data_IF_565150206311
#
_entry.id   IF_565150206311
#
_cell.length_a   1.000
_cell.length_b   1.000
_cell.length_c   1.000
_cell.angle_alpha   90.00
_cell.angle_beta   90.00
_cell.angle_gamma   90.00
#
_symmetry.space_group_name_H-M   'P 1'
#
loop_
_entity.id
_entity.type
_entity.pdbx_description
1 polymer ?
#
# COMPACT_ATOMS: atom_id res chain seq x y z
N UNK A 1 -5.42 -34.26 0.29
CA UNK A 1 -4.51 -33.64 1.67
C UNK A 1 -4.42 -32.11 2.07
N UNK A 2 -5.35 -31.43 2.85
CA UNK A 2 -5.65 -30.45 3.27
C UNK A 2 -4.42 -30.40 4.39
N UNK A 3 -3.50 -29.63 4.14
CA UNK A 3 -2.60 -29.37 5.64
C UNK A 3 -3.56 -28.11 5.82
N UNK A 4 -3.96 -28.82 7.03
CA UNK A 4 -4.55 -27.64 8.33
C UNK A 4 -3.74 -26.19 9.02
N UNK A 5 -4.29 -25.19 7.86
CA UNK A 5 -3.54 -24.39 8.07
C UNK A 5 -3.67 -23.87 9.63
N UNK A 6 -2.46 -23.58 9.92
CA UNK A 6 -2.13 -23.22 11.94
C UNK A 6 -2.85 -21.45 11.73
N UNK A 7 -3.46 -21.42 12.92
CA UNK A 7 -4.14 -20.19 13.33
C UNK A 7 -3.00 -19.20 12.93
N UNK A 8 -1.42 -19.41 13.37
CA UNK A 8 -0.73 -18.76 13.72
C UNK A 8 -0.09 -18.35 12.14
N UNK A 9 -0.24 -19.21 10.70
CA UNK A 9 0.13 -18.99 9.41
C UNK A 9 -0.97 -18.47 9.00
N UNK A 10 -2.50 -18.33 9.44
CA UNK A 10 -3.66 -17.88 8.79
C UNK A 10 -3.39 -16.43 8.81
N UNK A 11 -3.33 -16.23 10.65
CA UNK A 11 -2.94 -14.69 10.96
C UNK A 11 -1.44 -13.97 10.14
N UNK A 12 -0.80 -14.84 10.12
CA UNK A 12 0.53 -14.56 9.44
C UNK A 12 0.04 -13.77 8.02
N UNK A 13 -0.53 -14.65 6.82
CA UNK A 13 -0.82 -13.95 5.88
C UNK A 13 -2.20 -12.91 6.13
N UNK A 14 -2.44 -12.83 6.65
CA UNK A 14 -3.61 -11.99 7.13
C UNK A 14 -3.20 -10.61 7.72
N UNK A 15 -1.67 -10.22 7.84
CA UNK A 15 -1.19 -9.16 8.16
C UNK A 15 -0.93 -8.02 7.35
N UNK A 16 -0.42 -8.61 6.17
CA UNK A 16 -0.64 -7.65 5.17
C UNK A 16 -1.75 -6.77 4.17
N UNK A 17 -2.93 -7.84 3.90
CA UNK A 17 -3.84 -7.47 3.49
C UNK A 17 -4.82 -6.31 4.76
N UNK A 18 -4.82 -7.07 5.61
CA UNK A 18 -5.55 -5.91 6.83
C UNK A 18 -5.11 -4.78 6.79
N UNK A 19 -3.55 -4.54 6.81
CA UNK A 19 -2.79 -3.21 6.56
C UNK A 19 -3.21 -2.71 5.66
N UNK A 20 -3.01 -2.96 4.47
CA UNK A 20 -3.31 -2.36 3.13
C UNK A 20 -4.81 -1.95 3.21
N UNK A 21 -5.89 -3.10 3.59
CA UNK A 21 -6.98 -1.99 4.39
C UNK A 21 -7.72 -0.60 5.20
N UNK A 22 -6.56 -0.84 6.04
CA UNK A 22 -6.00 0.40 7.19
C UNK A 22 -5.88 1.18 6.50
N UNK A 23 -4.79 1.32 6.02
CA UNK A 23 -3.98 2.16 4.89
C UNK A 23 -4.69 2.99 4.46
N UNK A 24 -5.71 2.34 3.41
CA UNK A 24 -6.30 2.80 2.09
C UNK A 24 -7.77 3.51 3.17
N UNK A 25 -8.32 2.96 4.14
CA UNK A 25 -9.23 3.58 4.77
C UNK A 25 -8.59 4.79 5.72
N UNK A 26 -7.52 4.83 6.46
CA UNK A 26 -6.71 6.07 6.94
C UNK A 26 -6.72 7.04 5.56
N UNK A 27 -6.31 6.66 4.81
CA UNK A 27 -5.77 7.64 3.82
C UNK A 27 -7.02 8.19 3.02
N UNK A 28 -8.12 7.40 3.16
CA UNK A 28 -9.46 8.10 2.62
C UNK A 28 -10.22 9.06 3.47
N UNK A 29 -9.93 8.85 4.95
CA UNK A 29 -10.61 9.47 6.55
C UNK A 29 -9.77 10.76 6.58
N UNK A 30 -8.76 10.48 6.65
CA UNK A 30 -7.72 11.50 7.13
C UNK A 30 -6.53 12.10 6.04
N UNK A 31 -6.21 11.22 5.04
CA UNK A 31 -5.74 11.96 4.12
C UNK A 31 -4.37 11.87 4.73
N UNK A 32 -3.64 10.81 5.54
CA UNK A 32 -2.73 10.39 5.95
C UNK A 32 -2.51 8.94 6.52
N UNK A 33 -1.10 8.64 6.11
CA UNK A 33 -0.34 7.51 6.02
C UNK A 33 0.50 7.58 7.62
N UNK A 34 -0.06 6.96 8.22
CA UNK A 34 0.78 6.52 9.61
C UNK A 34 2.44 5.85 9.70
N UNK A 35 3.27 6.89 10.24
CA UNK A 35 4.78 6.17 10.01
C UNK A 35 4.43 4.51 10.95
N UNK A 36 3.19 4.36 11.73
CA UNK A 36 3.55 3.36 12.19
C UNK A 36 2.90 1.94 11.75
N UNK A 37 2.23 2.37 10.43
CA UNK A 37 1.96 1.24 9.24
C UNK A 37 3.08 0.99 8.75
N UNK A 38 4.02 1.54 8.32
CA UNK A 38 5.20 1.42 7.50
C UNK A 38 5.91 -0.05 8.21
N UNK A 39 5.95 1.35 10.16
CA UNK A 39 6.85 -0.22 10.95
C UNK A 39 5.89 -1.51 11.16
N UNK A 40 4.85 -1.42 11.33
CA UNK A 40 4.34 -2.87 11.44
C UNK A 40 4.39 -3.87 9.87
N UNK A 41 4.71 -3.47 8.60
CA UNK A 41 5.05 -3.71 7.32
C UNK A 41 6.14 -4.65 7.30
N UNK A 42 7.29 -3.60 8.05
CA UNK A 42 8.37 -3.76 8.40
C UNK A 42 8.87 -5.03 9.14
N UNK A 43 8.30 -5.10 10.14
CA UNK A 43 8.43 -5.66 11.38
C UNK A 43 8.07 -7.54 10.96
N UNK A 44 6.34 -7.22 10.09
CA UNK A 44 5.84 -8.12 9.42
C UNK A 44 6.54 -9.12 8.78
N UNK A 45 7.57 -7.99 7.60
CA UNK A 45 8.07 -8.70 6.54
C UNK A 45 9.16 -9.44 7.25
N UNK A 46 9.87 -8.87 8.54
CA UNK A 46 11.03 -9.67 8.96
C UNK A 46 10.43 -11.04 9.62
N UNK A 47 9.42 -11.26 10.09
CA UNK A 47 9.21 -12.50 10.81
C UNK A 47 8.93 -13.16 10.13
N UNK A 48 8.01 -12.80 8.76
CA UNK A 48 8.22 -13.88 7.63
C UNK A 48 8.84 -14.58 6.86
N UNK A 49 9.92 -13.29 7.42
CA UNK A 49 11.33 -14.07 6.18
C UNK A 49 11.78 -14.78 7.36
N UNK A 50 12.02 -14.89 8.56
CA UNK A 50 12.70 -15.81 9.35
C UNK A 50 11.49 -16.88 9.60
N UNK A 51 10.10 -16.77 9.67
CA UNK A 51 9.42 -17.91 9.85
C UNK A 51 9.78 -18.94 8.48
N UNK A 52 9.54 -18.38 7.04
CA UNK A 52 9.57 -19.66 6.29
C UNK A 52 11.02 -19.68 5.45
N UNK A 53 12.16 -18.85 6.45
CA UNK A 53 13.55 -19.61 6.49
C UNK A 53 14.04 -18.86 4.93
N UNK A 54 13.65 -17.39 4.43
CA UNK A 54 13.94 -16.79 3.21
C UNK A 54 15.16 -16.51 2.99
N UNK A 55 16.46 -16.91 2.80
CA UNK A 55 18.06 -16.79 2.27
C UNK A 55 18.42 -15.36 2.81
N UNK A 56 19.35 -15.07 3.10
CA UNK A 56 19.61 -13.71 3.67
C UNK A 56 19.77 -13.33 2.04
N UNK A 57 20.55 -13.90 0.94
CA UNK A 57 20.50 -12.83 -0.36
C UNK A 57 19.08 -12.74 -0.92
N UNK A 58 17.85 -13.36 -0.88
CA UNK A 58 16.54 -13.13 -1.00
C UNK A 58 15.94 -11.69 0.02
N UNK A 59 16.92 -12.06 0.64
CA UNK A 59 15.90 -11.12 1.49
C UNK A 59 16.48 -9.29 1.70
N UNK A 60 18.23 -9.44 1.42
CA UNK A 60 18.71 -8.46 1.09
C UNK A 60 18.35 -8.24 -0.65
N UNK A 61 17.66 -8.85 -1.32
CA UNK A 61 17.36 -8.23 -2.28
C UNK A 61 15.56 -7.53 -2.47
N UNK A 62 14.73 -8.24 -1.27
CA UNK A 62 13.98 -7.22 -1.18
C UNK A 62 13.91 -6.02 -0.55
N UNK A 63 14.73 -5.82 0.41
CA UNK A 63 14.71 -4.74 1.12
C UNK A 63 15.86 -3.99 -0.23
N UNK A 64 16.87 -4.47 -1.18
CA UNK A 64 17.31 -3.07 -2.14
C UNK A 64 15.94 -2.76 -2.96
N UNK A 65 14.81 -3.53 -3.08
CA UNK A 65 13.71 -2.99 -4.21
C UNK A 65 13.34 -2.17 -3.45
N UNK A 66 12.96 -2.42 -2.00
CA UNK A 66 12.06 -1.23 -0.90
C UNK A 66 13.16 -0.16 -1.08
N UNK A 67 14.12 -0.08 -0.83
CA UNK A 67 15.24 0.65 -0.91
C UNK A 67 14.95 1.99 -2.26
N UNK A 68 15.13 1.17 -3.41
CA UNK A 68 14.90 1.86 -4.84
C UNK A 68 13.53 2.77 -4.53
N UNK A 69 12.48 2.20 -4.11
CA UNK A 69 10.99 2.10 -4.52
C UNK A 69 11.23 3.50 -3.66
N UNK A 70 11.73 4.41 -2.22
CA UNK A 70 11.37 4.46 -1.39
C UNK A 70 12.53 5.85 -2.02
N UNK A 71 13.34 5.61 -2.64
CA UNK A 71 14.78 6.52 -3.40
C UNK A 71 13.78 7.84 -4.34
N UNK A 72 13.33 6.82 -5.10
CA UNK A 72 12.59 7.48 -6.33
C UNK A 72 10.83 7.88 -5.84
N UNK A 73 10.57 7.31 -4.28
CA UNK A 73 9.44 7.69 -3.96
C UNK A 73 9.66 9.40 -3.21
N UNK A 74 11.35 9.41 -2.77
CA UNK A 74 11.25 10.37 -2.05
C UNK A 74 11.91 11.54 -3.09
N UNK A 75 12.53 11.12 -4.22
CA UNK A 75 12.76 12.56 -5.22
C UNK A 75 11.35 13.10 -5.69
N UNK A 76 10.20 12.25 -5.75
CA UNK A 76 8.70 12.46 -6.04
C UNK A 76 8.56 13.20 -4.82
N UNK A 77 8.67 13.22 -3.75
CA UNK A 77 7.78 14.17 -2.47
C UNK A 77 8.56 15.08 -2.77
N UNK A 78 9.94 15.40 -2.79
CA UNK A 78 10.97 16.21 -3.01
C UNK A 78 10.66 17.44 -4.28
N UNK A 79 9.79 17.48 -5.01
CA UNK A 79 9.29 17.56 -6.44
C UNK A 79 8.20 17.64 -6.12
N UNK A 80 6.93 17.56 -5.25
CA UNK A 80 5.86 17.68 -4.50
C UNK A 80 4.76 16.85 -5.61
N UNK A 81 5.43 15.89 -6.40
CA UNK A 81 4.23 15.22 -7.11
C UNK A 81 3.73 14.03 -5.96
N UNK A 82 4.13 13.52 -5.41
CA UNK A 82 3.40 12.65 -4.41
C UNK A 82 3.75 12.68 -2.80
N UNK A 83 3.14 12.53 -1.61
CA UNK A 83 2.97 12.56 -0.31
C UNK A 83 3.80 11.50 -0.01
N UNK A 84 4.71 12.35 0.91
CA UNK A 84 5.72 11.39 1.94
C UNK A 84 5.18 9.99 2.36
N UNK A 85 3.89 10.21 3.20
CA UNK A 85 3.49 8.95 3.72
C UNK A 85 3.30 7.73 2.41
N UNK A 86 2.63 8.57 1.16
CA UNK A 86 2.59 7.44 0.07
C UNK A 86 4.02 7.07 -0.41
N UNK A 87 4.92 7.37 -0.35
CA UNK A 87 6.31 6.74 -0.71
C UNK A 87 6.60 5.95 0.30
N UNK A 88 6.63 6.32 1.41
CA UNK A 88 7.23 5.30 2.23
C UNK A 88 5.97 3.82 2.45
N UNK A 89 4.87 4.26 1.96
CA UNK A 89 3.61 2.79 1.43
C UNK A 89 4.32 2.03 0.69
N UNK A 90 4.28 2.90 -0.23
CA UNK A 90 4.65 1.96 -1.83
C UNK A 90 6.56 1.30 -1.54
N UNK A 91 7.09 1.88 -1.02
CA UNK A 91 8.31 1.22 -0.52
C UNK A 91 8.24 0.01 0.69
N UNK A 92 7.25 0.18 1.40
CA UNK A 92 7.01 -0.78 2.35
C UNK A 92 6.42 -2.01 1.67
N UNK A 93 5.23 -1.58 0.37
CA UNK A 93 4.35 -2.96 -0.16
C UNK A 93 6.01 -3.58 -1.42
N UNK A 94 7.13 -3.03 -1.33
CA UNK A 94 8.28 -3.28 -2.47
C UNK A 94 8.47 -3.97 -1.66
N UNK A 95 8.84 -3.96 -0.49
CA UNK A 95 9.62 -5.23 0.98
C UNK A 95 9.20 -6.33 0.82
N UNK A 96 7.79 -6.01 0.67
CA UNK A 96 6.62 -7.41 0.69
C UNK A 96 7.49 -8.15 -0.41
N UNK A 97 6.88 -7.53 -1.94
CA UNK A 97 6.54 -7.89 -3.49
C UNK A 97 8.29 -8.70 -3.96
N UNK A 98 9.20 -7.92 -3.94
CA UNK A 98 10.68 -8.04 -4.44
C UNK A 98 10.54 -7.75 -5.50
N UNK A 99 11.58 -8.38 -6.34
CA UNK A 99 11.68 -7.56 -7.46
C UNK A 99 10.51 -7.18 -8.47
N UNK A 100 9.85 -8.87 -9.64
CA UNK A 100 8.68 -8.59 -10.49
C UNK A 100 7.86 -8.12 -9.83
N UNK A 101 7.53 -8.62 -9.14
CA UNK A 101 6.14 -8.53 -8.33
C UNK A 101 5.85 -6.95 -7.72
N UNK A 102 7.09 -5.97 -7.64
CA UNK A 102 7.03 -4.64 -7.39
C UNK A 102 6.48 -3.94 -8.77
N UNK A 103 6.98 -4.05 -9.58
CA UNK A 103 6.88 -3.79 -10.61
C UNK A 103 5.49 -3.73 -11.19
N UNK A 104 4.89 -5.07 -11.33
CA UNK A 104 3.15 -5.52 -11.50
C UNK A 104 2.60 -4.40 -10.88
N UNK A 105 2.63 -4.28 -9.39
CA UNK A 105 2.28 -3.64 -8.43
C UNK A 105 2.51 -1.70 -8.87
N UNK A 106 3.43 -1.67 -8.45
CA UNK A 106 3.76 -0.02 -9.78
C UNK A 106 2.94 -0.32 -10.58
N UNK A 107 2.96 -0.18 -11.54
CA UNK A 107 1.47 -0.14 -12.56
C UNK A 107 0.59 -0.49 -12.51
N UNK A 108 -0.40 -1.26 -11.37
CA UNK A 108 -1.49 -1.25 -11.33
C UNK A 108 -1.79 -0.12 -10.59
N UNK A 109 -1.02 0.15 -9.45
CA UNK A 109 -0.89 1.20 -8.58
C UNK A 109 -1.11 2.50 -9.43
N UNK A 110 -0.52 2.65 -10.47
CA UNK A 110 -0.15 3.61 -11.23
C UNK A 110 -1.81 3.92 -11.93
N UNK A 111 -2.20 2.72 -12.70
CA UNK A 111 -3.44 3.07 -13.11
C UNK A 111 -5.14 3.08 -12.41
N UNK A 112 -4.49 2.19 -11.29
CA UNK A 112 -5.65 3.04 -9.95
C UNK A 112 -5.07 4.60 -9.64
N UNK A 113 -3.92 5.02 -9.24
CA UNK A 113 -3.93 5.96 -9.09
C UNK A 113 -4.93 7.25 -9.77
N UNK A 114 -4.18 7.12 -11.52
CA UNK A 114 -4.41 7.94 -12.42
C UNK A 114 -6.06 7.97 -12.55
N UNK A 115 -6.48 6.61 -12.60
CA UNK A 115 -8.35 6.66 -12.66
C UNK A 115 -8.75 7.66 -11.26
N UNK A 116 -8.30 7.24 -10.01
CA UNK A 116 -8.78 8.05 -8.59
C UNK A 116 -8.52 9.19 -9.17
N UNK A 117 -7.59 9.78 -9.49
CA UNK A 117 -7.60 11.33 -9.63
C UNK A 117 -8.25 11.79 -10.36
N UNK A 118 -8.13 11.25 -11.57
CA UNK A 118 -9.85 11.49 -12.30
C UNK A 118 -11.09 11.56 -12.27
N UNK A 119 -11.33 10.56 -11.11
CA UNK A 119 -12.91 10.68 -10.40
C UNK A 119 -13.07 12.05 -9.50
N UNK A 120 -11.63 12.29 -8.82
CA UNK A 120 -11.63 13.47 -7.30
C UNK A 120 -11.87 14.31 -8.52
N UNK A 121 -10.91 14.75 -9.94
CA UNK A 121 -10.89 16.07 -10.39
C UNK A 121 -12.19 16.66 -11.11
N UNK A 122 -12.98 15.67 -11.64
CA UNK A 122 -14.60 15.47 -11.89
C UNK A 122 -15.11 15.97 -10.88
N UNK A 123 -15.08 14.65 -9.93
CA UNK A 123 -15.94 15.39 -8.36
C UNK A 123 -15.83 16.94 -7.93
N UNK A 124 -14.82 17.36 -7.80
CA UNK A 124 -14.66 18.59 -7.65
C UNK A 124 -14.64 19.74 -8.50
N UNK A 125 -15.51 19.40 -9.57
CA UNK A 125 -16.35 20.32 -10.77
C UNK A 125 -17.59 20.28 -10.81
N UNK A 126 -18.50 19.28 -9.55
CA UNK A 126 -19.83 19.12 -9.56
C UNK A 126 -19.75 19.89 -7.84
N UNK A 127 -21.04 20.95 -8.01
CA UNK A 127 -21.10 21.40 -6.96
C UNK A 127 -21.45 20.83 -5.11
N UNK A 128 -20.80 20.49 -4.55
CA UNK A 128 -21.22 19.52 -3.32
C UNK A 128 -22.29 19.95 -2.70
N UNK A 129 -23.15 19.08 -2.82
CA UNK A 129 -24.34 19.24 -2.00
C UNK A 129 -24.29 19.96 -0.81
N UNK A 130 -25.20 20.64 0.10
CA UNK A 130 -25.19 21.05 1.68
C UNK A 130 -25.00 19.89 2.93
N UNK A 131 -25.83 18.95 2.50
CA UNK A 131 -25.87 17.57 3.48
C UNK A 131 -24.77 16.98 3.30
N UNK A 132 -23.47 17.28 2.23
CA UNK A 132 -22.45 16.60 2.21
C UNK A 132 -21.35 17.30 2.45
N UNK A 133 -21.17 18.48 2.51
CA UNK A 133 -20.46 19.52 3.17
C UNK A 133 -19.98 19.16 4.83
N UNK A 134 -20.99 18.75 5.31
CA UNK A 134 -21.00 18.40 7.29
C UNK A 134 -20.14 17.36 7.19
N UNK A 135 -19.88 16.44 6.44
CA UNK A 135 -19.39 15.07 6.08
C UNK A 135 -17.82 15.63 6.28
N UNK A 136 -16.90 15.69 6.83
CA UNK A 136 -15.36 16.41 7.36
C UNK A 136 -14.69 15.85 6.22
N UNK A 137 -14.70 14.29 6.05
CA UNK A 137 -13.88 13.72 4.93
C UNK A 137 -14.05 13.62 3.30
N UNK A 138 -15.56 13.81 3.47
CA UNK A 138 -16.31 14.14 1.74
C UNK A 138 -15.76 15.86 1.64
N UNK A 139 -16.09 16.74 2.74
CA UNK A 139 -15.48 18.42 2.67
C UNK A 139 -14.10 18.11 1.99
N UNK A 140 -13.39 17.05 2.78
CA UNK A 140 -11.81 16.67 2.73
C UNK A 140 -11.25 16.70 1.49
N UNK A 141 -12.05 15.34 0.71
CA UNK A 141 -11.35 15.24 -0.44
C UNK A 141 -12.03 16.16 -1.92
N UNK A 142 -13.49 17.22 -1.66
CA UNK A 142 -13.81 17.62 -2.32
C UNK A 142 -12.92 19.04 -2.64
N UNK A 143 -12.21 19.35 -1.76
CA UNK A 143 -11.63 20.84 -1.52
C UNK A 143 -10.32 20.59 -1.92
N UNK A 144 -10.26 21.14 -3.25
CA UNK A 144 -9.35 21.72 -4.28
C UNK A 144 -7.72 21.75 -4.02
N UNK A 145 -7.24 22.54 -2.62
CA UNK A 145 -6.63 22.75 -2.37
C UNK A 145 -6.03 21.19 -1.58
N UNK A 146 -6.45 20.50 -1.25
CA UNK A 146 -5.94 19.08 -0.85
C UNK A 146 -5.85 17.97 -1.32
N UNK A 147 -4.81 17.21 -1.28
CA UNK A 147 -4.25 15.92 -2.67
C UNK A 147 -4.96 15.10 -2.99
N UNK A 148 -4.94 14.38 -3.61
CA UNK A 148 -5.61 12.83 -3.92
C UNK A 148 -4.98 11.94 -2.78
N UNK A 149 -5.95 10.92 -2.12
CA UNK A 149 -5.22 10.04 -1.23
C UNK A 149 -5.14 8.84 -2.18
N UNK A 150 -3.76 9.03 -2.39
CA UNK A 150 -3.27 7.57 -3.69
C UNK A 150 -2.80 6.71 -2.35
N UNK A 151 -2.92 6.46 -1.00
CA UNK A 151 -3.08 5.38 -0.46
C UNK A 151 -4.09 4.25 -0.75
N UNK A 152 -5.12 5.04 -0.76
CA UNK A 152 -6.20 3.91 -1.34
C UNK A 152 -6.06 3.13 -2.63
N UNK A 153 -5.07 4.07 -3.66
CA UNK A 153 -4.63 3.28 -5.13
C UNK A 153 -3.11 2.41 -4.80
N UNK A 154 -2.40 2.95 -3.74
CA UNK A 154 -1.42 1.89 -3.46
C UNK A 154 -1.77 0.52 -2.61
N UNK A 155 -2.85 0.73 -1.78
CA UNK A 155 -3.67 -0.64 -1.41
C UNK A 155 -4.83 -1.30 -2.34
N UNK A 156 -5.10 -1.24 -2.91
CA UNK A 156 -6.28 -1.95 -4.01
C UNK A 156 -5.01 -2.37 -4.72
N UNK A 157 -4.14 -1.77 -5.19
CA UNK A 157 -3.12 -2.52 -6.12
C UNK A 157 -2.40 -3.52 -5.57
N UNK A 158 -1.91 -3.31 -4.08
CA UNK A 158 -0.91 -3.98 -3.58
C UNK A 158 -1.62 -5.54 -3.09
N UNK A 159 -3.15 -5.43 -2.55
CA UNK A 159 -4.19 -6.63 -2.73
C UNK A 159 -4.81 -7.56 -3.96
N UNK A 160 -4.41 -6.77 -5.15
CA UNK A 160 -4.51 -7.62 -6.30
C UNK A 160 -3.36 -7.78 -6.40
N UNK A 161 -1.57 -7.93 -6.26
CA UNK A 161 -0.57 -8.38 -6.40
C UNK A 161 -0.67 -9.30 -5.52
N UNK A 162 -0.98 -9.06 -3.75
CA UNK A 162 -0.26 -9.98 -3.01
C UNK A 162 -0.84 -11.40 -3.18
N UNK A 163 -1.73 -11.97 -3.81
CA UNK A 163 -2.31 -13.61 -3.84
C UNK A 163 -1.22 -14.29 -4.33
N UNK A 164 -0.35 -12.95 -5.80
CA UNK A 164 0.62 -14.07 -6.62
C UNK A 164 2.40 -14.01 -5.97
N UNK A 165 2.16 -13.56 -4.77
CA UNK A 165 3.45 -14.10 -3.75
C UNK A 165 3.62 -15.01 -3.30
N UNK A 166 5.32 -15.42 -3.15
CA UNK A 166 5.90 -16.17 -2.23
C UNK A 166 5.31 -16.33 -0.95
N UNK A 167 4.45 -15.20 -0.43
CA UNK A 167 3.88 -15.40 1.25
C UNK A 167 2.98 -16.51 0.97
N UNK A 168 1.49 -16.45 0.15
CA UNK A 168 0.93 -17.42 -0.58
C UNK A 168 1.13 -18.68 -0.24
N UNK A 169 1.93 -18.70 -1.58
CA UNK A 169 2.81 -20.22 -2.24
C UNK A 169 3.16 -21.03 -0.74
N UNK A 170 3.89 -20.03 0.11
CA UNK A 170 4.90 -20.91 0.74
C UNK A 170 3.70 -21.12 2.22
N UNK A 171 2.65 -20.93 2.53
CA UNK A 171 1.64 -21.21 3.60
C UNK A 171 0.54 -22.11 3.00
N UNK A 172 0.96 -22.22 1.74
CA UNK A 172 -0.39 -23.54 1.15
C UNK A 172 0.25 -24.85 0.93
N UNK A 173 1.38 -24.86 0.81
CA UNK A 173 2.49 -26.34 0.43
C UNK A 173 3.41 -26.41 2.36
#
# INVERSE_FOLDING_TARGET
MFTSLGIVDSLLIAVFPLAMIFAGLSDMLTMRISNKLSLVLIIGFAVFAARIGLGWEQAGMHVLVAFAVLAIGFAGFSMGWMGGGDAKMAASIALWFGGFHTLQFLLIAAVFGGALTLVILFARRIPLPTAMADIGWVARLHNATNGVPYGIALAAGALVIYPETLWLAAVLH
#
